data_IF_750778556922
#
_entry.id   IF_750778556922
#
_cell.length_a   1.000
_cell.length_b   1.000
_cell.length_c   1.000
_cell.angle_alpha   90.00
_cell.angle_beta   90.00
_cell.angle_gamma   90.00
#
_symmetry.space_group_name_H-M   'P 1'
#
loop_
_entity.id
_entity.type
_entity.pdbx_description
1 polymer ?
#
# COMPACT_ATOMS: atom_id res chain seq x y z
N UNK A 1 -1.83 -15.94 7.11
CA UNK A 1 -0.61 -15.36 7.32
C UNK A 1 -0.22 -14.31 8.23
N UNK A 2 -1.32 -13.10 8.31
CA UNK A 2 -1.49 -12.17 9.68
C UNK A 2 -1.54 -12.76 10.45
N UNK A 3 -2.14 -13.60 10.74
CA UNK A 3 -2.85 -13.85 12.33
C UNK A 3 -1.36 -14.75 12.57
N UNK A 4 -0.72 -15.40 11.81
CA UNK A 4 0.52 -16.47 12.46
C UNK A 4 1.99 -15.17 12.98
N UNK A 5 1.65 -14.21 11.75
CA UNK A 5 2.65 -13.45 12.31
C UNK A 5 2.31 -12.15 13.51
N UNK A 6 1.10 -12.01 13.81
CA UNK A 6 0.17 -11.55 15.22
C UNK A 6 0.43 -12.17 16.14
N UNK A 7 1.17 -13.66 15.87
CA UNK A 7 0.92 -14.31 17.30
C UNK A 7 2.98 -14.55 17.38
N UNK A 8 3.33 -14.39 16.56
CA UNK A 8 4.78 -14.65 16.38
C UNK A 8 5.32 -13.21 16.95
N UNK A 9 4.93 -11.91 17.03
CA UNK A 9 5.34 -11.20 17.39
C UNK A 9 5.34 -10.72 18.88
N UNK A 10 4.57 -11.79 19.53
CA UNK A 10 3.92 -11.52 21.00
C UNK A 10 4.96 -12.99 21.71
N UNK A 11 6.09 -13.49 20.81
CA UNK A 11 6.67 -15.23 21.39
C UNK A 11 7.69 -14.49 21.46
N UNK A 12 8.47 -14.48 22.45
CA UNK A 12 10.20 -14.44 22.39
C UNK A 12 11.40 -15.47 21.40
N UNK A 13 10.40 -16.41 21.79
CA UNK A 13 11.27 -17.69 21.06
C UNK A 13 10.64 -18.73 19.71
N UNK A 14 9.91 -17.60 19.41
CA UNK A 14 9.36 -17.91 18.15
C UNK A 14 9.99 -16.94 16.94
N UNK A 15 10.34 -16.98 15.52
CA UNK A 15 10.83 -16.44 14.64
C UNK A 15 9.82 -17.07 13.14
N UNK A 16 9.62 -16.25 12.51
CA UNK A 16 8.60 -16.37 11.09
C UNK A 16 9.81 -16.56 9.62
N UNK A 17 9.78 -17.26 9.21
CA UNK A 17 9.82 -17.43 7.66
C UNK A 17 8.82 -17.59 6.59
N UNK A 18 8.67 -16.49 6.06
CA UNK A 18 7.80 -16.52 4.71
C UNK A 18 8.27 -17.12 3.73
N UNK A 19 7.34 -17.62 2.94
CA UNK A 19 7.87 -18.90 1.84
C UNK A 19 6.74 -17.84 0.99
N UNK A 20 7.65 -17.12 -0.13
CA UNK A 20 7.20 -16.72 -1.87
C UNK A 20 7.44 -17.16 -2.79
N UNK A 21 6.26 -17.23 -3.67
CA UNK A 21 6.74 -17.81 -4.67
C UNK A 21 6.60 -16.22 -5.80
N UNK A 22 7.33 -16.27 -7.20
CA UNK A 22 6.94 -15.22 -7.93
C UNK A 22 5.58 -13.79 -7.76
N UNK A 23 6.45 -12.73 -8.01
CA UNK A 23 5.43 -11.63 -7.30
C UNK A 23 4.64 -11.41 -8.26
N UNK A 24 3.94 -12.35 -8.32
CA UNK A 24 2.24 -12.27 -9.35
C UNK A 24 1.33 -13.21 -8.65
N UNK A 25 0.97 -12.18 -7.36
CA UNK A 25 -0.27 -12.89 -6.59
C UNK A 25 -0.07 -11.93 -5.51
N UNK A 26 -1.08 -13.02 -3.94
CA UNK A 26 -1.34 -12.18 -2.93
C UNK A 26 0.22 -11.98 -2.14
N UNK A 27 1.32 -12.74 -2.21
CA UNK A 27 2.47 -12.77 -1.78
C UNK A 27 3.40 -11.25 -1.37
N UNK A 28 3.43 -10.87 -2.66
CA UNK A 28 3.89 -9.07 -3.37
C UNK A 28 3.06 -8.55 -1.91
N UNK A 29 1.90 -8.17 -1.33
CA UNK A 29 1.32 -7.39 -1.02
C UNK A 29 1.09 -7.97 0.87
N UNK A 30 1.05 -9.25 0.76
CA UNK A 30 1.46 -9.69 2.42
C UNK A 30 2.91 -10.17 3.06
N UNK A 31 3.62 -9.94 1.75
CA UNK A 31 5.32 -10.09 2.79
C UNK A 31 5.26 -8.72 2.92
N UNK A 32 5.29 -7.58 2.52
CA UNK A 32 5.50 -5.81 2.91
C UNK A 32 4.26 -5.74 4.43
N UNK A 33 3.46 -6.12 4.23
CA UNK A 33 2.28 -6.25 5.64
C UNK A 33 2.85 -7.24 6.86
N UNK A 34 3.35 -8.43 6.37
CA UNK A 34 3.59 -9.30 7.47
C UNK A 34 5.00 -8.70 8.20
N UNK A 35 5.85 -7.96 7.17
CA UNK A 35 7.18 -7.60 7.40
C UNK A 35 6.91 -6.40 7.95
N UNK A 36 5.53 -5.54 8.60
CA UNK A 36 5.41 -4.24 9.32
C UNK A 36 5.04 -4.94 10.44
N UNK A 37 4.45 -5.77 10.45
CA UNK A 37 3.86 -6.59 11.63
C UNK A 37 5.07 -6.95 12.55
N UNK A 38 6.35 -7.52 11.76
CA UNK A 38 7.28 -8.34 13.05
C UNK A 38 7.91 -6.81 13.09
N UNK A 39 8.67 -6.44 12.38
CA UNK A 39 10.01 -5.58 12.46
C UNK A 39 8.90 -4.03 13.36
N UNK A 40 7.47 -3.82 13.64
CA UNK A 40 7.21 -2.70 14.86
C UNK A 40 7.34 -3.38 15.88
N UNK A 41 8.07 -4.61 16.07
CA UNK A 41 7.69 -5.53 17.21
C UNK A 41 8.77 -6.00 18.09
N UNK A 42 10.24 -5.71 17.12
CA UNK A 42 11.21 -5.97 17.19
C UNK A 42 11.51 -7.61 16.59
N UNK A 43 10.98 -8.10 15.65
CA UNK A 43 11.27 -9.56 15.10
C UNK A 43 11.96 -8.99 13.93
N UNK A 44 12.06 -9.95 13.37
CA UNK A 44 12.76 -10.07 12.05
C UNK A 44 12.03 -10.78 11.11
N UNK A 45 11.47 -10.17 10.00
CA UNK A 45 11.17 -10.79 8.96
C UNK A 45 12.33 -11.43 7.66
N UNK A 46 11.95 -12.63 7.79
CA UNK A 46 12.72 -13.40 6.50
C UNK A 46 11.61 -13.81 5.09
N UNK A 47 12.10 -13.80 4.15
CA UNK A 47 11.40 -13.83 3.31
C UNK A 47 12.27 -15.01 2.15
N UNK A 48 11.77 -16.27 2.25
CA UNK A 48 12.60 -16.99 1.19
C UNK A 48 11.96 -17.13 0.07
N UNK A 49 12.26 -16.50 -1.58
CA UNK A 49 11.88 -17.05 -2.81
C UNK A 49 12.12 -18.22 -2.90
N UNK A 50 10.87 -18.91 -3.67
CA UNK A 50 10.78 -20.27 -3.90
C UNK A 50 10.33 -20.13 -5.52
N UNK A 51 11.19 -20.51 -6.34
CA UNK A 51 11.29 -20.25 -7.90
C UNK A 51 11.18 -21.77 -8.25
N UNK A 52 11.09 -21.90 -9.71
CA UNK A 52 11.23 -23.20 -10.61
C UNK A 52 12.39 -23.46 -10.39
N UNK A 53 13.60 -22.74 -10.07
CA UNK A 53 14.92 -22.79 -10.42
C UNK A 53 15.64 -22.84 -8.79
N UNK A 54 15.67 -24.13 -8.39
CA UNK A 54 15.72 -24.36 -6.85
C UNK A 54 17.45 -23.83 -6.62
N UNK A 55 17.54 -22.75 -6.62
CA UNK A 55 18.97 -22.30 -5.67
C UNK A 55 18.62 -22.28 -4.52
N UNK A 56 18.95 -23.43 -4.15
CA UNK A 56 19.23 -23.70 -2.48
C UNK A 56 20.36 -22.99 -1.82
N UNK A 57 21.75 -22.19 -2.62
CA UNK A 57 22.16 -20.97 -2.13
C UNK A 57 22.20 -19.84 -1.60
N UNK A 58 20.78 -19.45 -2.02
CA UNK A 58 20.12 -18.08 -1.53
C UNK A 58 19.65 -18.74 -0.69
N UNK A 59 18.75 -19.58 -0.54
CA UNK A 59 18.01 -19.86 1.03
C UNK A 59 18.79 -20.09 2.22
N UNK A 60 19.66 -20.76 1.90
CA UNK A 60 20.72 -21.04 3.35
C UNK A 60 21.75 -19.91 3.64
N UNK A 61 21.97 -19.19 2.61
CA UNK A 61 22.30 -17.39 2.78
C UNK A 61 21.51 -17.10 3.88
N UNK A 62 19.99 -16.74 3.65
CA UNK A 62 19.16 -16.17 4.43
C UNK A 62 19.08 -16.73 5.30
N UNK A 63 18.86 -18.05 5.78
CA UNK A 63 18.81 -18.82 6.85
C UNK A 63 19.34 -18.59 7.78
N UNK A 64 21.23 -18.79 7.28
CA UNK A 64 22.54 -18.31 7.98
C UNK A 64 22.30 -16.86 8.75
N UNK A 65 21.89 -15.61 8.04
CA UNK A 65 21.71 -14.78 8.14
C UNK A 65 20.58 -14.33 9.18
N UNK A 66 19.24 -15.36 9.37
CA UNK A 66 18.71 -15.39 10.33
C UNK A 66 18.60 -15.59 11.56
N UNK A 67 19.53 -17.08 11.63
CA UNK A 67 20.17 -17.58 12.91
C UNK A 67 21.17 -16.82 13.19
N UNK A 68 22.48 -15.81 12.64
CA UNK A 68 22.98 -15.13 13.13
C UNK A 68 22.38 -13.75 13.47
N UNK A 69 21.29 -13.19 12.92
CA UNK A 69 20.48 -12.28 13.64
C UNK A 69 19.58 -12.62 14.85
N UNK A 70 19.38 -13.78 15.22
CA UNK A 70 18.14 -14.29 16.39
C UNK A 70 19.44 -14.21 17.68
N UNK A 71 20.32 -14.79 17.47
CA UNK A 71 21.72 -15.12 18.29
C UNK A 71 22.07 -13.86 18.70
N UNK A 72 22.60 -12.81 17.54
CA UNK A 72 22.89 -11.72 17.89
C UNK A 72 22.03 -10.65 19.06
N UNK A 73 20.45 -10.93 18.69
CA UNK A 73 19.12 -10.25 19.06
C UNK A 73 18.98 -10.82 20.59
N UNK A 74 19.25 -12.60 20.97
CA UNK A 74 19.61 -12.41 22.19
C UNK A 74 20.91 -11.98 23.15
N UNK A 75 21.95 -12.27 22.02
CA UNK A 75 23.15 -11.66 22.94
C UNK A 75 22.67 -10.52 23.74
N UNK A 76 22.07 -9.43 23.06
CA UNK A 76 21.71 -7.83 23.11
C UNK A 76 20.53 -7.95 24.32
N UNK A 77 19.90 -9.09 24.58
CA UNK A 77 18.55 -8.71 25.32
C UNK A 77 17.07 -8.22 25.00
N UNK A 78 17.38 -8.31 23.77
CA UNK A 78 15.91 -7.70 22.68
C UNK A 78 15.05 -8.14 22.87
N UNK A 79 14.14 -8.19 23.60
CA UNK A 79 12.45 -9.02 23.74
C UNK A 79 12.17 -8.01 22.31
N UNK A 80 11.19 -9.08 22.71
CA UNK A 80 9.81 -8.53 21.50
C UNK A 80 8.94 -8.04 21.98
N UNK A 81 8.35 -6.49 21.49
CA UNK A 81 7.78 -5.25 22.06
C UNK A 81 6.70 -5.11 21.15
N UNK A 82 5.44 -6.07 21.29
CA UNK A 82 4.28 -5.52 20.01
C UNK A 82 3.52 -4.89 20.44
N UNK A 83 3.95 -3.61 19.06
CA UNK A 83 3.08 -2.36 18.68
C UNK A 83 1.97 -2.16 17.85
N UNK A 84 1.42 -1.20 17.72
CA UNK A 84 0.23 -1.45 16.77
C UNK A 84 1.04 -0.87 15.37
N UNK A 85 1.25 -1.64 14.00
CA UNK A 85 1.53 -1.17 12.92
C UNK A 85 0.56 -0.91 11.39
N UNK A 86 -0.51 -0.63 12.70
CA UNK A 86 -1.64 -0.59 11.68
C UNK A 86 -1.63 1.01 11.19
N UNK A 87 -1.84 1.69 9.79
CA UNK A 87 -2.26 2.17 9.25
C UNK A 87 -3.13 3.03 9.66
N UNK A 88 -2.62 4.58 10.21
CA UNK A 88 -4.11 5.42 10.82
C UNK A 88 -4.82 5.39 9.46
N UNK A 89 -5.92 5.41 9.08
CA UNK A 89 -6.75 5.55 7.92
C UNK A 89 -8.02 7.16 8.34
N UNK A 90 -7.06 8.23 7.64
CA UNK A 90 -7.94 9.48 7.61
C UNK A 90 -9.33 9.50 6.58
N UNK A 91 -10.36 9.72 7.16
CA UNK A 91 -11.28 9.44 6.60
C UNK A 91 -11.66 10.81 5.62
N UNK A 92 -12.36 11.01 4.57
CA UNK A 92 -12.39 11.49 3.63
C UNK A 92 -13.94 12.18 3.98
N UNK A 93 -14.26 13.66 4.72
CA UNK A 93 -15.24 14.05 5.19
C UNK A 93 -16.20 15.28 4.41
N UNK A 94 -17.05 15.16 4.80
CA UNK A 94 -18.08 16.27 4.18
C UNK A 94 -17.69 17.47 3.58
N UNK A 95 -17.16 18.24 4.95
CA UNK A 95 -16.41 19.32 4.50
C UNK A 95 -14.99 19.44 3.78
N UNK A 96 -14.63 18.23 3.71
CA UNK A 96 -13.25 18.54 2.52
C UNK A 96 -13.95 18.22 1.43
N UNK A 97 -15.11 17.63 1.16
CA UNK A 97 -15.79 17.86 -0.47
C UNK A 97 -15.77 18.77 -1.03
N UNK A 98 -15.68 20.06 -0.60
CA UNK A 98 -15.87 21.45 -0.93
C UNK A 98 -14.30 21.77 -1.52
N UNK A 99 -13.88 22.05 -0.62
CA UNK A 99 -12.55 22.66 -0.59
C UNK A 99 -11.13 21.14 -0.78
N UNK A 100 -11.57 20.26 -1.19
CA UNK A 100 -10.15 19.58 -1.51
C UNK A 100 -10.57 18.95 -2.81
N UNK A 101 -9.05 19.11 -3.62
CA UNK A 101 -8.52 18.39 -4.92
C UNK A 101 -8.55 16.73 -4.72
N UNK A 102 -8.97 16.22 -5.09
CA UNK A 102 -8.88 14.44 -5.28
C UNK A 102 -8.55 14.03 -6.96
N UNK A 103 -7.03 13.75 -6.30
CA UNK A 103 -6.46 12.81 -7.69
C UNK A 103 -6.68 12.12 -7.51
N UNK A 104 -6.91 11.04 -9.11
CA UNK A 104 -6.84 9.97 -9.70
C UNK A 104 -6.36 9.81 -10.50
N UNK A 105 -5.50 8.49 -10.26
CA UNK A 105 -4.19 8.36 -11.27
C UNK A 105 -5.33 7.85 -12.82
N UNK A 106 -4.33 7.77 -13.82
CA UNK A 106 -4.62 7.31 -14.86
C UNK A 106 -4.37 5.83 -15.28
N UNK A 107 -5.55 5.30 -15.10
CA UNK A 107 -5.82 3.83 -15.35
C UNK A 107 -5.74 3.27 -16.96
N UNK A 108 -7.07 4.00 -17.25
CA UNK A 108 -7.82 3.50 -18.72
C UNK A 108 -8.16 4.55 -19.12
N UNK A 109 -7.76 5.26 -20.00
CA UNK A 109 -8.23 6.68 -21.06
C UNK A 109 -9.72 6.73 -21.09
N UNK A 110 -10.32 5.46 -21.86
CA UNK A 110 -11.98 5.64 -22.40
C UNK A 110 -12.73 5.79 -21.12
N UNK A 111 -12.45 4.88 -19.90
CA UNK A 111 -13.06 5.18 -18.81
C UNK A 111 -12.98 6.12 -17.88
N UNK A 112 -12.13 7.38 -17.74
CA UNK A 112 -11.65 7.99 -17.31
C UNK A 112 -12.05 9.13 -17.64
N UNK A 113 -12.53 9.52 -19.53
CA UNK A 113 -13.02 10.47 -20.20
C UNK A 113 -14.58 10.23 -19.46
N UNK A 114 -15.24 9.70 -18.90
CA UNK A 114 -16.44 9.47 -18.63
C UNK A 114 -16.74 9.59 -16.76
N UNK A 115 -15.83 9.02 -16.39
CA UNK A 115 -15.77 9.09 -14.86
C UNK A 115 -15.69 10.20 -14.36
N UNK A 116 -14.75 11.05 -15.20
CA UNK A 116 -14.08 12.40 -14.25
C UNK A 116 -15.62 13.01 -14.89
N UNK A 117 -16.03 13.68 -15.52
CA UNK A 117 -16.95 14.48 -16.26
C UNK A 117 -18.30 14.25 -15.00
N UNK A 118 -18.82 12.54 -14.90
CA UNK A 118 -19.56 12.16 -13.69
C UNK A 118 -19.44 12.91 -12.68
N UNK A 119 -17.78 12.45 -12.30
CA UNK A 119 -17.52 12.55 -10.69
C UNK A 119 -17.71 14.36 -10.62
N UNK A 120 -17.46 15.22 -11.47
CA UNK A 120 -17.15 16.35 -11.46
C UNK A 120 -18.64 16.94 -11.36
N UNK A 121 -19.43 16.42 -11.79
CA UNK A 121 -21.17 16.90 -12.17
C UNK A 121 -21.85 16.24 -11.01
N UNK A 122 -21.17 15.46 -9.73
CA UNK A 122 -21.59 14.82 -8.44
C UNK A 122 -20.93 16.27 -7.38
N UNK A 123 -20.27 17.37 -7.92
CA UNK A 123 -19.16 18.48 -7.16
C UNK A 123 -18.28 18.06 -6.26
N UNK A 124 -17.26 17.18 -7.25
CA UNK A 124 -16.06 16.56 -6.58
C UNK A 124 -15.14 17.84 -7.58
N UNK A 125 -14.01 18.41 -6.85
CA UNK A 125 -12.75 18.60 -7.61
C UNK A 125 -11.81 17.70 -7.72
N UNK A 126 -11.83 17.27 -8.78
CA UNK A 126 -10.92 15.63 -9.35
C UNK A 126 -10.37 16.31 -10.39
N UNK A 127 -8.77 15.87 -10.13
CA UNK A 127 -8.03 15.85 -11.40
C UNK A 127 -7.41 14.75 -12.07
N UNK A 128 -7.52 14.13 -12.73
CA UNK A 128 -6.83 12.73 -13.74
C UNK A 128 -5.45 13.48 -13.54
N UNK A 129 -4.76 12.87 -12.88
CA UNK A 129 -3.02 12.11 -13.34
C UNK A 129 -2.50 12.06 -14.40
N UNK A 130 -1.74 13.19 -15.47
CA UNK A 130 -1.25 12.48 -16.91
C UNK A 130 -0.61 11.48 -16.42
N UNK A 131 -0.21 10.83 -17.20
CA UNK A 131 1.00 9.54 -17.48
C UNK A 131 2.24 9.99 -18.22
N UNK A 132 3.26 9.66 -17.86
CA UNK A 132 4.29 10.49 -18.19
C UNK A 132 5.70 9.86 -17.92
N UNK A 133 6.57 9.78 -18.10
CA UNK A 133 8.42 9.31 -17.95
C UNK A 133 8.59 9.83 -16.35
N UNK A 134 8.87 8.91 -15.42
CA UNK A 134 9.80 8.90 -14.25
C UNK A 134 8.88 8.41 -13.05
N UNK A 135 7.66 8.02 -13.84
CA UNK A 135 6.17 7.33 -12.30
C UNK A 135 7.30 5.84 -12.12
N UNK A 136 7.65 5.40 -12.81
CA UNK A 136 8.17 4.30 -12.36
C UNK A 136 9.34 4.21 -11.28
N UNK A 137 10.07 5.26 -11.35
CA UNK A 137 11.35 5.49 -10.45
C UNK A 137 10.46 5.96 -8.90
N UNK A 138 9.37 7.20 -8.93
CA UNK A 138 8.57 7.10 -7.84
C UNK A 138 8.07 5.68 -7.34
N UNK A 139 7.28 5.03 -8.11
CA UNK A 139 6.99 4.05 -7.91
C UNK A 139 7.84 3.31 -6.84
N UNK A 140 9.24 2.54 -7.13
CA UNK A 140 10.20 2.00 -6.97
C UNK A 140 10.59 2.24 -5.78
N UNK A 141 10.88 3.72 -5.26
CA UNK A 141 11.12 4.29 -4.34
C UNK A 141 10.32 4.01 -3.26
N UNK A 142 8.99 4.12 -3.27
CA UNK A 142 8.39 3.98 -1.83
C UNK A 142 7.72 2.39 -2.22
N UNK A 143 7.28 1.30 -3.31
CA UNK A 143 6.77 0.03 -3.45
C UNK A 143 7.97 -0.58 -3.39
N UNK A 144 7.96 -1.77 -2.89
CA UNK A 144 8.77 -3.07 -2.92
C UNK A 144 9.08 -3.56 -4.58
N UNK A 145 10.23 -4.25 -5.02
CA UNK A 145 9.82 -4.43 -6.07
C UNK A 145 9.14 -6.09 -6.83
N UNK A 146 8.78 -6.51 -6.09
CA UNK A 146 7.78 -7.75 -6.17
C UNK A 146 6.58 -7.37 -6.48
N UNK A 147 6.18 -6.01 -6.60
CA UNK A 147 4.84 -5.51 -6.80
C UNK A 147 4.85 -5.65 -8.25
N UNK A 148 3.41 -6.06 -8.80
CA UNK A 148 2.71 -5.64 -10.11
C UNK A 148 3.66 -4.55 -10.80
N UNK A 149 3.91 -4.32 -12.00
CA UNK A 149 3.83 -3.26 -12.57
C UNK A 149 2.94 -2.13 -12.84
N UNK A 150 1.95 -2.40 -13.21
CA UNK A 150 0.56 -1.79 -12.54
C UNK A 150 0.56 -0.50 -11.58
N UNK A 151 0.73 -1.30 -10.03
CA UNK A 151 0.72 -1.10 -8.99
C UNK A 151 2.06 0.09 -8.59
N UNK A 152 3.02 -0.31 -8.99
CA UNK A 152 4.51 0.70 -9.04
C UNK A 152 3.97 1.65 -10.27
N UNK A 153 3.15 1.96 -11.33
CA UNK A 153 2.93 3.34 -11.49
C UNK A 153 1.96 4.03 -11.01
N UNK A 154 1.01 3.32 -10.74
CA UNK A 154 -0.42 3.75 -9.56
C UNK A 154 0.17 4.74 -8.75
N UNK A 155 0.80 4.33 -8.00
CA UNK A 155 1.97 4.55 -6.49
C UNK A 155 2.65 5.77 -6.87
N UNK A 156 3.62 5.39 -8.23
CA UNK A 156 4.59 6.19 -9.16
C UNK A 156 3.86 8.08 -9.41
N UNK A 157 2.69 7.45 -10.00
CA UNK A 157 1.86 8.66 -10.27
C UNK A 157 1.76 9.92 -9.14
N UNK A 158 0.91 9.01 -8.18
CA UNK A 158 0.79 9.79 -6.97
C UNK A 158 1.99 10.45 -5.90
N UNK A 159 2.99 9.80 -6.19
CA UNK A 159 4.00 10.03 -5.30
C UNK A 159 4.59 11.54 -6.20
N UNK A 160 4.66 11.43 -7.32
CA UNK A 160 4.96 12.38 -8.30
C UNK A 160 4.13 13.36 -8.65
N UNK A 161 3.19 13.04 -8.19
CA UNK A 161 2.50 14.60 -8.04
C UNK A 161 2.24 15.10 -6.92
N UNK A 162 2.36 14.51 -5.90
CA UNK A 162 2.24 14.82 -4.60
C UNK A 162 3.99 15.72 -4.16
N UNK A 163 4.73 15.22 -4.80
CA UNK A 163 6.40 15.42 -4.55
C UNK A 163 6.21 16.96 -5.29
N UNK A 164 5.70 17.12 -6.60
CA UNK A 164 5.87 18.10 -7.46
C UNK A 164 5.89 20.11 -7.24
N UNK A 165 5.24 20.25 -5.59
CA UNK A 165 4.64 21.19 -4.85
C UNK A 165 3.50 21.77 -5.71
N UNK A 166 2.43 20.78 -7.03
CA UNK A 166 1.59 21.74 -7.50
C UNK A 166 0.32 21.75 -6.88
N UNK A 167 0.04 20.74 -5.65
CA UNK A 167 -0.71 20.43 -4.90
C UNK A 167 -0.88 20.99 -3.53
N UNK A 168 -1.30 21.60 -2.73
CA UNK A 168 -1.79 21.64 -1.20
C UNK A 168 -1.89 20.28 -0.89
N UNK A 169 -1.12 19.92 0.08
CA UNK A 169 -0.72 18.51 0.78
C UNK A 169 -2.15 18.29 1.78
N UNK A 170 -2.29 20.04 2.47
CA UNK A 170 -3.08 19.88 3.45
C UNK A 170 -4.83 20.08 2.70
N UNK A 171 -4.62 20.08 1.55
CA UNK A 171 -6.49 19.88 0.85
C UNK A 171 -5.92 19.57 -0.31
N UNK A 172 -5.45 18.11 -0.43
CA UNK A 172 -5.43 16.74 -1.53
C UNK A 172 -5.93 15.86 -0.70
N UNK A 173 -6.46 15.05 -1.65
CA UNK A 173 -7.29 13.59 -1.10
C UNK A 173 -7.03 12.73 -2.61
N UNK A 174 -6.92 11.73 -2.53
CA UNK A 174 -6.45 10.59 -3.66
C UNK A 174 -7.74 9.48 -3.65
N UNK A 175 -8.10 9.28 -4.82
CA UNK A 175 -9.29 8.27 -5.21
C UNK A 175 -8.69 7.06 -6.13
N UNK A 176 -8.76 5.65 -5.59
CA UNK A 176 -8.29 4.45 -6.28
C UNK A 176 -9.91 3.63 -6.15
N UNK A 177 -10.13 3.03 -7.35
CA UNK A 177 -10.99 1.51 -7.35
C UNK A 177 -10.29 0.46 -6.45
N UNK A 178 -11.20 -0.34 -5.68
CA UNK A 178 -11.14 -1.37 -4.96
C UNK A 178 -11.71 -2.34 -5.37
N UNK A 179 -11.24 -3.44 -6.27
CA UNK A 179 -12.32 -4.32 -6.95
C UNK A 179 -12.87 -6.11 -5.93
N UNK A 180 -12.27 -5.94 -4.72
CA UNK A 180 -12.95 -6.71 -3.63
C UNK A 180 -12.29 -8.13 -3.66
N UNK A 181 -11.83 -8.55 -5.38
CA UNK A 181 -11.51 -9.76 -5.06
C UNK A 181 -9.77 -10.47 -4.65
N UNK A 182 -9.37 -11.57 -5.23
CA UNK A 182 -8.15 -11.95 -4.80
C UNK A 182 -7.16 -11.06 -5.54
N UNK A 183 -7.03 -10.81 -6.35
CA UNK A 183 -6.39 -9.79 -7.19
C UNK A 183 -5.55 -8.84 -6.43
N UNK A 184 -4.17 -8.39 -6.47
CA UNK A 184 -3.60 -7.42 -6.16
C UNK A 184 -4.00 -5.82 -5.84
N UNK A 185 -4.92 -5.99 -6.91
CA UNK A 185 -5.44 -4.32 -7.29
C UNK A 185 -6.45 -4.38 -6.30
N UNK A 186 -7.44 -4.91 -5.24
CA UNK A 186 -7.80 -4.85 -4.23
C UNK A 186 -6.89 -4.09 -3.18
N UNK A 187 -5.39 -4.60 -2.85
CA UNK A 187 -4.65 -4.16 -2.20
C UNK A 187 -4.02 -2.76 -2.14
N UNK A 188 -4.12 -2.25 -3.51
CA UNK A 188 -3.68 -1.02 -4.05
C UNK A 188 -3.56 0.42 -3.11
N UNK A 189 -4.46 0.17 -2.48
CA UNK A 189 -4.99 1.42 -1.09
C UNK A 189 -3.94 0.85 -0.33
N UNK A 190 -3.47 0.16 0.14
CA UNK A 190 -2.31 -0.45 1.31
C UNK A 190 -0.95 0.70 0.87
N UNK A 191 -0.68 0.19 -0.69
CA UNK A 191 0.45 0.55 -0.88
C UNK A 191 0.38 2.24 -1.04
N UNK A 192 -0.24 2.86 -1.46
CA UNK A 192 -0.55 4.14 -1.40
C UNK A 192 -0.43 4.58 0.09
N UNK A 193 -1.45 3.97 1.26
CA UNK A 193 -1.20 4.55 2.27
C UNK A 193 0.50 4.52 2.96
N UNK A 194 0.99 3.32 2.56
CA UNK A 194 2.12 3.45 2.72
C UNK A 194 3.12 3.99 2.55
N UNK A 195 3.08 4.30 1.14
CA UNK A 195 3.85 5.41 0.45
C UNK A 195 3.74 6.66 1.60
N UNK A 196 2.57 6.96 1.61
CA UNK A 196 2.20 8.32 2.29
C UNK A 196 2.59 8.80 3.59
N UNK A 197 2.80 7.14 4.47
CA UNK A 197 3.47 7.41 5.32
C UNK A 197 5.20 7.23 5.39
N UNK A 198 5.88 6.69 4.68
CA UNK A 198 6.96 6.66 4.19
C UNK A 198 7.97 8.45 3.61
N UNK A 199 6.53 8.67 3.11
CA UNK A 199 6.69 10.36 2.44
C UNK A 199 6.46 11.42 3.73
N UNK A 200 5.72 10.90 5.29
CA UNK A 200 5.21 12.08 6.08
C UNK A 200 4.43 12.73 5.54
N UNK A 201 3.04 11.97 4.76
CA UNK A 201 2.26 12.74 4.24
C UNK A 201 0.56 11.69 5.12
N UNK A 202 0.95 11.38 5.82
CA UNK A 202 -0.44 10.66 6.49
C UNK A 202 -1.72 10.88 6.20
N UNK A 203 -1.53 12.71 6.36
CA UNK A 203 -2.84 13.51 6.57
C UNK A 203 -3.85 13.41 5.43
N UNK A 204 -2.96 12.82 4.12
CA UNK A 204 -3.72 12.88 3.25
C UNK A 204 -4.93 12.08 3.19
N UNK A 205 -5.69 11.57 3.05
CA UNK A 205 -7.28 10.80 2.59
C UNK A 205 -6.64 9.86 1.72
N UNK A 206 -7.11 8.90 1.62
CA UNK A 206 -7.26 7.58 0.26
C UNK A 206 -9.14 7.25 0.34
N UNK A 207 -9.44 7.73 -0.92
CA UNK A 207 -10.72 6.93 -0.91
C UNK A 207 -11.21 5.82 -1.77
N UNK A 208 -11.40 4.72 -1.28
CA UNK A 208 -11.22 4.02 -1.68
C UNK A 208 -12.95 3.42 -2.70
N UNK A 209 -13.06 3.15 -3.80
CA UNK A 209 -14.35 3.13 -4.53
C UNK A 209 -14.55 1.76 -4.77
N UNK A 210 -15.22 1.22 -3.61
CA UNK A 210 -15.18 -0.28 -3.25
C UNK A 210 -16.91 -0.39 -2.78
N UNK A 211 -17.39 -1.41 -3.37
CA UNK A 211 -18.46 -1.89 -2.35
C UNK A 211 -18.37 -2.55 -1.05
N UNK A 212 -18.85 -1.28 -0.39
CA UNK A 212 -18.85 -2.12 1.02
C UNK A 212 -17.99 -2.67 1.77
N UNK A 213 -16.53 -2.29 1.40
CA UNK A 213 -15.45 -2.39 1.96
C UNK A 213 -14.81 -1.10 2.96
N UNK A 214 -14.72 -0.33 2.10
CA UNK A 214 -14.65 1.26 3.18
C UNK A 214 -15.82 2.40 3.00
N UNK A 215 -15.91 3.07 3.65
CA UNK A 215 -16.96 3.98 3.82
C UNK A 215 -16.40 5.49 4.27
N UNK A 216 -16.85 6.57 3.54
CA UNK A 216 -16.43 7.61 3.58
C UNK A 216 -17.24 8.52 3.27
N UNK A 217 -17.64 9.18 4.34
CA UNK A 217 -18.51 10.02 4.56
C UNK A 217 -18.52 11.14 3.71
N UNK A 218 -17.99 12.04 3.10
CA UNK A 218 -17.81 13.18 2.22
C UNK A 218 -17.89 12.78 0.82
N UNK A 219 -17.93 10.95 0.43
CA UNK A 219 -17.32 10.67 -0.58
C UNK A 219 -19.11 10.26 -1.28
N UNK A 220 -20.07 10.47 -1.49
CA UNK A 220 -21.26 9.87 -1.75
C UNK A 220 -21.38 10.20 -3.68
N UNK A 221 -21.69 9.05 -3.94
CA UNK A 221 -21.87 9.01 -5.90
C UNK A 221 -23.73 8.93 -5.95
N UNK A 222 -24.08 10.32 -6.11
CA UNK A 222 -25.64 10.43 -6.40
C UNK A 222 -26.09 9.68 -7.50
N UNK A 223 -26.27 8.05 -7.46
CA UNK A 223 -26.88 7.25 -8.64
C UNK A 223 -27.89 7.73 -9.96
N UNK A 224 -28.43 9.07 -9.02
CA UNK A 224 -29.83 9.71 -10.20
C UNK A 224 -28.87 10.40 -10.97
N UNK A 225 -27.29 10.66 -11.07
CA UNK A 225 -26.92 11.44 -11.67
C UNK A 225 -26.15 10.71 -12.94
N UNK A 226 -26.49 9.39 -12.91
CA UNK A 226 -25.54 8.15 -13.79
C UNK A 226 -26.94 7.66 -14.69
N UNK A 227 -28.21 8.43 -14.51
CA UNK A 227 -29.32 7.85 -15.32
C UNK A 227 -29.57 9.03 -16.44
#
# INVERSE_FOLDING_TARGET
LYAAASFVRTQNNLDMIQLNSFGCGLDAVTTDQVNDILTSSNKICTVLKIDEVNNLGAARIRIRSLISAVKDRERKGIKSSPQNSAYKRVEFTKEMRKNYTILAPQMSPIHFDILMPALAACGYNLVQLPTGVGELDYGLKYVNNDACYPSLLVVGQFMKALLSGEYDLNKTALIITQTGGGCRATNYIGFIRRALKKAGMEQIPVISLSAGVETNSGFDINYRLLK
#
